data_IF_698376564289
#
_entry.id   IF_698376564289
#
_cell.length_a   1.000
_cell.length_b   1.000
_cell.length_c   1.000
_cell.angle_alpha   90.00
_cell.angle_beta   90.00
_cell.angle_gamma   90.00
#
_symmetry.space_group_name_H-M   'P 1'
#
loop_
_entity.id
_entity.type
_entity.pdbx_description
1 polymer ?
#
# COMPACT_ATOMS: atom_id res chain seq x y z
N UNK A 1 -13.12 -1.78 -11.50
CA UNK A 1 -12.75 -1.98 -13.04
C UNK A 1 -12.95 -0.59 -13.58
N UNK A 2 -11.52 0.24 -13.53
CA UNK A 2 -11.64 1.86 -13.83
C UNK A 2 -10.94 2.18 -14.48
N UNK A 3 -9.39 1.56 -14.62
CA UNK A 3 -8.43 1.53 -15.45
C UNK A 3 -8.31 2.14 -16.73
N UNK A 4 -9.02 1.53 -17.68
CA UNK A 4 -9.16 1.57 -18.93
C UNK A 4 -9.53 2.83 -19.61
N UNK A 5 -9.92 3.90 -19.05
CA UNK A 5 -10.34 5.25 -19.55
C UNK A 5 -9.14 6.19 -19.88
N UNK A 6 -8.25 6.37 -19.17
CA UNK A 6 -7.04 6.83 -19.50
C UNK A 6 -6.26 6.83 -20.53
N UNK A 7 -6.45 5.85 -20.88
CA UNK A 7 -5.23 5.89 -22.00
C UNK A 7 -6.10 5.51 -23.48
N UNK A 8 -7.17 5.86 -23.51
CA UNK A 8 -7.54 6.18 -24.92
C UNK A 8 -7.62 7.80 -25.21
N UNK A 9 -7.65 8.15 -24.10
CA UNK A 9 -7.56 10.03 -24.53
C UNK A 9 -6.36 10.72 -25.19
N UNK A 10 -5.22 9.67 -24.11
CA UNK A 10 -4.10 9.90 -24.59
C UNK A 10 -3.65 9.62 -25.62
N UNK A 11 -3.65 8.90 -26.28
CA UNK A 11 -3.53 8.21 -27.84
C UNK A 11 -4.34 9.43 -28.82
N UNK A 12 -5.39 9.46 -28.66
CA UNK A 12 -6.08 10.95 -29.73
C UNK A 12 -4.96 12.05 -29.63
N UNK A 13 -4.93 12.41 -28.56
CA UNK A 13 -4.19 13.71 -28.53
C UNK A 13 -2.95 13.76 -29.56
N UNK A 14 -1.81 12.50 -28.65
CA UNK A 14 -0.67 12.47 -29.84
C UNK A 14 -1.03 12.20 -31.34
N UNK A 15 -1.79 11.72 -31.69
CA UNK A 15 -2.06 12.12 -33.13
C UNK A 15 -2.64 12.59 -34.08
N UNK A 16 -2.98 13.84 -33.42
CA UNK A 16 -3.29 15.10 -33.90
C UNK A 16 -2.15 16.38 -33.47
N UNK A 17 -0.95 16.29 -32.84
CA UNK A 17 -0.16 17.03 -32.85
C UNK A 17 1.07 16.40 -34.29
N UNK A 18 0.87 15.43 -34.31
CA UNK A 18 1.53 14.73 -35.39
C UNK A 18 1.28 14.97 -36.87
N UNK A 19 -0.16 15.06 -36.86
CA UNK A 19 -0.74 15.85 -38.37
C UNK A 19 -0.43 17.37 -38.51
N UNK A 20 -0.28 17.87 -37.41
CA UNK A 20 -0.14 19.50 -37.38
C UNK A 20 1.22 19.74 -38.40
N UNK A 21 2.02 18.83 -37.93
CA UNK A 21 3.51 19.25 -37.77
C UNK A 21 4.01 19.17 -39.51
N UNK A 22 2.86 17.64 -39.83
CA UNK A 22 3.40 17.46 -41.51
C UNK A 22 2.82 18.48 -42.72
N UNK A 23 1.33 19.14 -41.91
CA UNK A 23 0.78 20.21 -42.88
C UNK A 23 1.41 21.10 -43.14
N UNK A 24 2.51 21.76 -41.64
CA UNK A 24 3.45 23.02 -42.20
C UNK A 24 4.30 22.95 -43.14
N UNK A 25 4.82 21.53 -43.40
CA UNK A 25 5.89 21.16 -45.03
C UNK A 25 5.45 21.16 -45.85
N UNK A 26 4.01 21.47 -46.10
CA UNK A 26 3.49 21.57 -47.37
C UNK A 26 3.02 22.76 -48.20
N UNK A 27 3.39 23.72 -47.39
CA UNK A 27 2.64 24.89 -47.42
C UNK A 27 2.84 25.01 -48.97
N UNK A 28 1.60 25.55 -49.87
CA UNK A 28 1.05 25.44 -50.56
C UNK A 28 2.37 27.01 -51.57
N UNK A 29 2.85 26.13 -52.90
CA UNK A 29 3.33 27.29 -53.66
C UNK A 29 2.68 28.18 -53.80
N UNK A 30 3.67 30.12 -53.23
CA UNK A 30 3.31 31.08 -52.77
C UNK A 30 2.62 31.67 -54.49
N UNK A 31 1.36 31.68 -55.18
CA UNK A 31 1.26 32.21 -56.54
C UNK A 31 2.00 32.97 -56.82
N UNK A 32 2.59 34.05 -55.66
CA UNK A 32 3.10 35.38 -55.66
C UNK A 32 4.61 34.77 -56.42
N UNK A 33 5.22 34.35 -55.98
CA UNK A 33 6.62 33.73 -56.24
C UNK A 33 6.78 32.93 -57.46
N UNK A 34 5.67 32.15 -57.53
CA UNK A 34 5.40 31.26 -59.27
C UNK A 34 5.01 32.84 -60.22
N UNK A 35 4.61 33.99 -60.25
CA UNK A 35 4.79 34.69 -61.17
C UNK A 35 5.65 35.88 -61.23
N UNK A 36 6.69 36.00 -59.79
CA UNK A 36 8.20 36.34 -60.30
C UNK A 36 8.89 35.53 -60.84
N UNK A 37 8.79 34.49 -60.71
CA UNK A 37 9.57 33.25 -61.56
C UNK A 37 9.34 33.18 -63.12
N UNK A 38 8.24 33.40 -63.32
CA UNK A 38 7.37 33.83 -64.40
C UNK A 38 7.86 34.95 -65.53
N UNK A 39 8.19 36.16 -64.45
CA UNK A 39 8.55 37.21 -65.18
C UNK A 39 10.32 37.11 -65.55
N UNK A 40 10.95 36.27 -64.87
CA UNK A 40 12.22 36.46 -65.36
C UNK A 40 12.79 35.10 -65.95
N UNK A 41 11.70 34.41 -65.98
CA UNK A 41 11.73 33.81 -67.45
C UNK A 41 11.73 34.28 -68.95
N UNK A 42 10.25 35.47 -68.56
CA UNK A 42 9.91 36.17 -69.66
C UNK A 42 10.84 37.28 -70.37
N UNK A 43 11.60 37.35 -69.26
CA UNK A 43 12.77 38.55 -69.24
C UNK A 43 13.87 37.68 -69.73
N UNK A 44 14.61 36.68 -69.51
CA UNK A 44 15.53 36.09 -70.55
C UNK A 44 14.87 35.77 -71.59
N UNK A 45 13.92 35.31 -71.86
CA UNK A 45 13.30 34.74 -73.58
C UNK A 45 12.94 36.16 -73.95
N UNK A 46 12.84 36.95 -74.02
CA UNK A 46 12.96 37.72 -74.92
C UNK A 46 13.70 38.85 -75.11
N UNK A 47 15.54 38.89 -74.38
CA UNK A 47 16.62 39.23 -74.28
C UNK A 47 17.42 38.33 -75.52
N UNK A 48 16.81 37.16 -75.25
CA UNK A 48 17.21 35.88 -76.11
C UNK A 48 16.26 36.13 -77.66
N UNK A 49 15.37 36.73 -77.66
CA UNK A 49 14.89 36.94 -79.02
C UNK A 49 15.41 37.56 -79.61
N UNK A 50 15.26 39.05 -78.84
CA UNK A 50 15.63 40.32 -79.57
C UNK A 50 17.23 39.78 -80.09
N UNK A 51 17.99 39.14 -79.19
CA UNK A 51 19.39 38.85 -79.77
C UNK A 51 19.54 37.84 -81.08
N UNK A 52 18.64 37.32 -80.99
CA UNK A 52 18.06 36.03 -82.36
C UNK A 52 18.38 36.78 -83.51
N UNK A 53 17.31 38.03 -83.37
CA UNK A 53 17.03 39.08 -84.86
C UNK A 53 17.79 39.48 -84.71
N UNK A 54 19.50 40.57 -84.43
CA UNK A 54 20.33 40.61 -84.85
C UNK A 54 20.33 42.09 -85.06
N UNK A 55 19.12 42.61 -84.56
CA UNK A 55 18.42 44.30 -84.33
C UNK A 55 18.67 44.94 -83.47
N UNK A 56 20.38 45.75 -83.38
CA UNK A 56 20.53 46.66 -82.59
C UNK A 56 19.16 47.21 -81.78
N UNK A 57 18.68 48.37 -81.98
CA UNK A 57 17.28 48.71 -81.48
C UNK A 57 16.58 47.74 -80.89
N UNK A 58 16.45 46.50 -81.18
CA UNK A 58 15.99 45.89 -80.49
C UNK A 58 15.83 45.52 -79.26
N UNK A 59 17.26 44.79 -79.49
CA UNK A 59 18.44 44.44 -78.20
C UNK A 59 18.20 45.62 -77.16
N UNK A 60 18.34 46.96 -77.22
CA UNK A 60 17.99 47.90 -76.67
C UNK A 60 16.84 48.39 -75.68
N UNK A 61 15.52 47.86 -76.30
CA UNK A 61 14.19 47.76 -76.01
C UNK A 61 14.31 46.51 -74.68
N UNK A 62 14.71 45.19 -75.57
CA UNK A 62 14.92 44.25 -74.86
C UNK A 62 15.30 44.25 -73.51
N UNK A 63 16.79 44.89 -73.48
CA UNK A 63 17.23 45.13 -72.26
C UNK A 63 16.81 45.83 -71.25
N UNK A 64 15.99 47.41 -71.69
CA UNK A 64 15.31 47.93 -70.67
C UNK A 64 14.36 47.34 -70.13
N UNK A 65 13.24 46.67 -71.39
CA UNK A 65 12.10 45.92 -70.58
C UNK A 65 12.73 44.81 -69.44
N UNK A 66 13.85 43.94 -69.90
CA UNK A 66 14.50 42.98 -69.01
C UNK A 66 14.71 43.40 -67.71
N UNK A 67 15.44 44.77 -67.59
CA UNK A 67 15.92 45.40 -66.45
C UNK A 67 14.51 45.77 -65.59
N UNK A 68 13.26 46.02 -65.86
CA UNK A 68 11.88 46.65 -65.46
C UNK A 68 11.13 45.06 -65.17
N UNK A 69 11.27 44.30 -65.87
CA UNK A 69 10.92 43.22 -65.20
C UNK A 69 11.55 42.32 -64.14
N UNK A 70 12.49 42.23 -64.47
CA UNK A 70 13.25 41.80 -62.98
C UNK A 70 13.49 42.42 -61.96
N UNK A 71 13.45 44.10 -62.01
CA UNK A 71 12.98 44.76 -60.78
C UNK A 71 11.74 44.21 -60.12
N UNK A 72 10.55 44.37 -60.98
CA UNK A 72 9.30 43.85 -60.36
C UNK A 72 9.31 42.56 -59.87
N UNK A 73 9.96 41.77 -60.49
CA UNK A 73 9.98 40.30 -59.76
C UNK A 73 11.27 40.15 -58.85
N UNK A 74 12.25 41.35 -58.39
CA UNK A 74 13.25 41.08 -57.00
C UNK A 74 12.06 41.72 -55.90
N UNK A 75 11.05 42.82 -56.46
CA UNK A 75 10.42 43.51 -55.37
C UNK A 75 9.15 42.48 -54.82
N UNK A 76 8.52 41.59 -55.60
CA UNK A 76 7.69 41.32 -55.31
C UNK A 76 8.11 39.22 -54.25
N UNK A 77 9.47 38.91 -54.95
CA UNK A 77 9.96 38.43 -53.70
C UNK A 77 10.90 38.56 -52.40
N UNK A 78 11.07 39.91 -52.68
CA UNK A 78 11.09 40.88 -50.94
C UNK A 78 10.46 40.61 -50.52
N UNK A 79 9.44 41.23 -51.11
CA UNK A 79 7.97 41.30 -49.92
C UNK A 79 7.62 39.98 -49.53
N UNK A 80 7.22 39.03 -50.19
CA UNK A 80 6.87 37.93 -49.78
C UNK A 80 7.85 37.40 -48.66
N UNK A 81 9.02 37.36 -48.88
CA UNK A 81 10.22 36.81 -47.64
C UNK A 81 10.16 37.97 -46.47
N UNK A 82 9.75 39.19 -46.47
CA UNK A 82 9.86 39.57 -45.36
C UNK A 82 8.49 39.53 -44.77
N UNK A 83 6.89 38.83 -45.56
CA UNK A 83 6.00 38.38 -44.87
C UNK A 83 6.03 37.34 -44.29
N UNK A 84 6.98 36.45 -44.82
CA UNK A 84 7.09 34.95 -44.50
C UNK A 84 7.77 34.86 -42.94
N UNK A 85 8.95 36.17 -42.72
CA UNK A 85 9.74 36.21 -41.63
C UNK A 85 8.95 36.72 -40.64
N UNK A 86 7.44 38.00 -40.98
CA UNK A 86 6.83 38.56 -39.99
C UNK A 86 5.97 36.97 -39.51
N UNK A 87 5.74 36.72 -40.19
CA UNK A 87 4.65 35.35 -40.11
C UNK A 87 4.80 34.31 -39.14
N UNK A 88 5.98 33.80 -39.92
CA UNK A 88 7.06 33.19 -38.88
C UNK A 88 7.67 33.40 -37.61
N UNK A 89 7.68 34.90 -37.34
CA UNK A 89 8.01 34.91 -35.89
C UNK A 89 6.25 35.36 -34.88
N UNK A 90 5.62 35.49 -35.52
CA UNK A 90 4.26 35.26 -35.05
C UNK A 90 3.99 33.90 -34.84
N UNK A 91 4.36 33.22 -35.81
CA UNK A 91 3.85 31.90 -35.53
C UNK A 91 4.51 31.09 -33.98
N UNK A 92 6.09 31.76 -34.01
CA UNK A 92 6.72 31.24 -32.75
C UNK A 92 6.35 31.90 -31.41
N UNK A 93 5.93 33.01 -31.67
CA UNK A 93 5.34 33.86 -30.43
C UNK A 93 4.33 33.27 -29.58
N UNK A 94 3.29 32.89 -31.00
CA UNK A 94 2.16 32.09 -30.45
C UNK A 94 2.16 30.96 -29.92
N UNK A 95 3.54 30.18 -30.58
CA UNK A 95 3.83 28.81 -29.79
C UNK A 95 4.43 28.99 -28.89
N UNK A 96 5.16 29.75 -28.20
CA UNK A 96 5.77 29.82 -26.89
C UNK A 96 5.15 30.24 -26.01
N UNK A 97 3.80 30.84 -26.55
CA UNK A 97 2.60 31.26 -25.26
C UNK A 97 1.73 30.46 -24.98
N UNK A 98 1.65 29.20 -26.09
CA UNK A 98 0.84 27.71 -26.17
C UNK A 98 1.25 26.91 -25.16
N UNK A 99 3.00 26.79 -25.28
CA UNK A 99 3.53 26.34 -24.45
C UNK A 99 3.55 26.37 -22.68
N UNK A 100 3.60 27.80 -22.66
CA UNK A 100 3.56 28.33 -21.45
C UNK A 100 2.28 28.14 -20.91
N UNK A 101 1.32 28.34 -21.29
CA UNK A 101 0.21 28.32 -20.84
C UNK A 101 -0.05 26.70 -20.64
N UNK A 102 0.32 25.51 -21.30
CA UNK A 102 -0.04 24.23 -21.07
C UNK A 102 1.21 23.79 -20.16
N UNK A 103 2.48 24.33 -19.38
CA UNK A 103 3.09 24.48 -18.63
C UNK A 103 2.85 25.18 -17.57
N UNK A 104 2.04 26.07 -17.55
CA UNK A 104 1.16 26.73 -16.09
C UNK A 104 -0.33 25.85 -15.88
N UNK A 105 -0.64 25.25 -16.82
CA UNK A 105 -1.38 23.53 -16.48
C UNK A 105 -1.18 22.83 -15.64
N UNK A 106 -0.01 21.90 -16.25
CA UNK A 106 1.05 21.25 -15.83
C UNK A 106 1.61 21.19 -14.52
N UNK A 107 1.88 22.49 -14.12
CA UNK A 107 2.70 23.20 -12.77
C UNK A 107 1.54 23.03 -12.24
N UNK A 108 0.40 23.66 -12.08
CA UNK A 108 -1.26 23.40 -11.37
C UNK A 108 -0.98 22.19 -11.02
N UNK A 109 -1.74 21.10 -12.12
CA UNK A 109 -1.63 19.48 -11.95
C UNK A 109 -0.99 19.01 -10.57
N UNK A 110 0.68 18.59 -11.33
CA UNK A 110 1.33 18.75 -10.60
C UNK A 110 1.29 18.94 -8.74
N UNK A 111 1.54 20.45 -8.63
CA UNK A 111 1.32 20.99 -7.43
C UNK A 111 -0.17 20.42 -6.53
N UNK A 112 -0.90 20.23 -7.03
CA UNK A 112 -2.50 19.87 -6.57
C UNK A 112 -2.02 17.57 -5.98
N UNK A 113 -1.54 17.55 -7.28
CA UNK A 113 -1.26 15.88 -7.09
C UNK A 113 0.05 15.58 -5.93
N UNK A 114 0.74 16.69 -5.65
CA UNK A 114 1.91 16.58 -4.84
C UNK A 114 1.04 16.47 -3.19
N UNK A 115 -0.05 17.34 -3.63
CA UNK A 115 -0.56 17.80 -1.94
C UNK A 115 -1.39 16.45 -1.61
N UNK A 116 -1.67 16.24 -2.64
CA UNK A 116 -2.89 15.02 -2.24
C UNK A 116 -2.15 14.04 -1.83
N UNK A 117 -0.84 13.11 -2.63
CA UNK A 117 0.24 12.70 -2.10
C UNK A 117 0.80 12.56 -0.76
N UNK A 118 1.27 13.96 -0.31
CA UNK A 118 1.68 14.60 0.99
C UNK A 118 0.55 14.01 2.14
N UNK A 119 -0.66 14.35 1.92
CA UNK A 119 -1.95 14.34 2.79
C UNK A 119 -2.07 13.25 3.01
N UNK A 120 -2.04 11.94 1.58
CA UNK A 120 -2.28 10.35 1.88
C UNK A 120 -1.12 10.30 2.49
N UNK A 121 0.21 10.63 3.06
CA UNK A 121 0.95 9.73 3.39
C UNK A 121 1.43 10.13 4.90
N UNK A 122 1.32 11.46 4.72
CA UNK A 122 1.08 11.52 6.30
C UNK A 122 -0.36 10.97 7.48
N UNK A 123 -1.30 10.93 6.56
CA UNK A 123 -2.14 9.93 6.78
C UNK A 123 -2.15 8.30 7.43
N UNK A 124 -1.08 7.74 6.19
CA UNK A 124 -0.95 6.51 6.89
C UNK A 124 0.08 6.53 7.65
N UNK A 125 1.40 7.06 7.63
CA UNK A 125 2.05 7.64 8.70
C UNK A 125 1.60 7.24 10.07
N UNK A 126 0.06 8.27 10.42
CA UNK A 126 -0.29 7.91 11.62
C UNK A 126 -0.82 6.92 11.99
N UNK A 127 -1.79 6.09 10.98
CA UNK A 127 -2.34 4.73 11.24
C UNK A 127 -0.79 4.29 11.49
N UNK A 128 0.02 4.06 10.88
CA UNK A 128 1.38 2.89 11.44
C UNK A 128 2.06 3.56 12.65
N UNK A 129 1.77 4.61 13.04
CA UNK A 129 2.21 4.73 14.30
C UNK A 129 1.29 4.56 15.45
N UNK A 130 0.32 4.59 14.79
CA UNK A 130 -1.25 4.03 16.56
C UNK A 130 -0.71 2.63 16.26
N UNK A 131 -0.81 1.69 15.08
CA UNK A 131 -0.69 0.33 14.50
C UNK A 131 0.66 0.01 15.37
N UNK A 132 1.12 0.20 15.30
CA UNK A 132 2.74 -0.05 15.81
C UNK A 132 2.94 0.14 17.59
N UNK A 133 2.29 1.13 18.22
CA UNK A 133 1.73 1.74 19.44
C UNK A 133 0.91 0.54 20.33
N UNK A 134 -0.32 0.16 19.83
CA UNK A 134 -1.10 -1.09 19.56
C UNK A 134 -0.30 -2.69 19.70
N UNK A 135 0.56 -2.36 18.71
CA UNK A 135 0.71 -3.90 18.72
C UNK A 135 2.02 -4.00 20.40
N UNK A 136 2.93 -2.78 20.60
CA UNK A 136 3.58 -2.99 21.49
C UNK A 136 2.87 -3.10 22.95
N UNK A 137 1.92 -2.75 22.78
CA UNK A 137 0.88 -2.56 23.81
C UNK A 137 0.35 -4.26 24.15
N UNK A 138 -0.43 -4.54 22.88
CA UNK A 138 -1.03 -5.94 23.31
C UNK A 138 0.64 -7.28 23.23
N UNK A 139 1.98 -6.91 22.19
CA UNK A 139 2.92 -7.89 23.03
C UNK A 139 3.31 -7.64 24.53
N UNK A 140 3.00 -6.57 25.29
CA UNK A 140 3.58 -6.11 26.74
C UNK A 140 2.28 -6.61 27.30
N UNK A 141 1.22 -6.70 27.01
CA UNK A 141 -0.02 -7.50 27.78
C UNK A 141 0.48 -9.57 27.59
N UNK A 142 0.48 -9.81 26.57
CA UNK A 142 0.35 -11.18 25.91
C UNK A 142 1.53 -11.72 27.13
N UNK A 143 3.17 -10.61 27.10
CA UNK A 143 4.45 -11.06 27.71
C UNK A 143 3.70 -11.15 29.34
N UNK A 144 2.96 -9.94 30.04
CA UNK A 144 2.65 -10.17 31.54
C UNK A 144 1.39 -11.07 31.78
N UNK A 145 0.13 -11.89 31.11
CA UNK A 145 -0.29 -12.98 30.95
C UNK A 145 0.75 -13.86 31.22
N UNK A 146 1.44 -13.94 30.02
CA UNK A 146 2.45 -15.18 30.17
C UNK A 146 2.94 -15.10 31.60
N UNK A 147 3.85 -14.35 31.81
CA UNK A 147 3.99 -14.48 33.34
C UNK A 147 2.97 -14.62 34.53
N UNK A 148 2.15 -14.49 34.62
CA UNK A 148 1.24 -14.79 35.83
C UNK A 148 0.14 -16.00 35.49
N UNK A 149 0.36 -16.93 34.45
CA UNK A 149 0.48 -18.12 34.08
C UNK A 149 1.23 -18.70 34.61
N UNK A 150 2.90 -18.47 34.25
CA UNK A 150 3.67 -19.37 35.12
C UNK A 150 3.61 -19.06 36.55
N UNK A 151 3.53 -18.18 36.89
CA UNK A 151 3.64 -18.22 38.66
C UNK A 151 2.22 -18.91 39.19
N UNK A 152 0.97 -18.60 38.61
CA UNK A 152 0.14 -19.81 38.91
C UNK A 152 0.07 -21.07 38.56
N UNK A 153 0.85 -21.62 37.54
CA UNK A 153 1.41 -23.17 37.72
C UNK A 153 2.11 -23.10 38.19
N UNK A 154 3.67 -22.75 38.93
CA UNK A 154 4.08 -22.60 39.85
C UNK A 154 3.41 -23.13 40.98
N UNK A 155 2.65 -22.55 41.55
CA UNK A 155 1.91 -22.26 42.96
C UNK A 155 0.78 -23.15 43.07
N UNK A 156 0.22 -23.86 41.95
CA UNK A 156 -0.17 -25.09 41.84
C UNK A 156 0.29 -26.53 42.09
N UNK A 157 1.48 -26.22 41.18
CA UNK A 157 2.32 -27.94 41.14
C UNK A 157 2.88 -27.60 42.66
N UNK A 158 2.68 -26.45 44.43
CA UNK A 158 3.22 -26.40 45.58
C UNK A 158 1.88 -27.18 45.87
N UNK A 159 1.06 -26.74 45.87
CA UNK A 159 -0.62 -26.53 46.07
C UNK A 159 -0.68 -28.40 45.86
N UNK A 160 -0.09 -29.01 45.12
CA UNK A 160 -0.69 -30.15 44.78
C UNK A 160 0.33 -31.36 45.35
N UNK A 161 1.17 -30.71 45.49
CA UNK A 161 2.35 -31.45 46.92
C UNK A 161 2.14 -30.81 47.79
N UNK A 162 1.50 -30.41 48.41
CA UNK A 162 1.07 -30.43 49.76
C UNK A 162 -0.47 -31.14 49.89
N UNK A 163 -1.22 -31.24 49.10
CA UNK A 163 -2.47 -32.16 49.03
C UNK A 163 -2.14 -33.66 48.87
N UNK A 164 -0.87 -33.66 48.32
CA UNK A 164 -0.38 -35.46 48.45
C UNK A 164 0.33 -35.57 49.83
N UNK A 165 0.45 -34.77 50.71
CA UNK A 165 1.17 -35.31 51.90
C UNK A 165 -0.48 -35.02 52.80
N UNK A 166 -0.81 -33.90 52.26
CA UNK A 166 -1.92 -33.89 53.69
C UNK A 166 -3.03 -35.49 53.19
N UNK A 167 -2.80 -35.88 52.00
CA UNK A 167 -3.93 -36.72 52.01
C UNK A 167 -3.66 -38.49 52.27
N UNK A 168 -1.77 -38.21 52.10
CA UNK A 168 -1.27 -39.47 52.77
C UNK A 168 -1.44 -39.21 54.47
N UNK A 169 -1.11 -38.29 54.95
CA UNK A 169 -1.06 -37.76 56.40
C UNK A 169 -2.58 -38.34 56.89
N UNK A 170 -3.81 -38.35 56.39
CA UNK A 170 -5.43 -38.75 56.16
C UNK A 170 -5.01 -40.04 56.23
N UNK A 171 -5.03 -40.59 55.22
CA UNK A 171 -5.07 -42.22 54.96
C UNK A 171 -4.15 -42.75 55.99
N UNK A 172 -3.08 -42.54 56.67
CA UNK A 172 -2.25 -43.18 57.76
C UNK A 172 -3.20 -43.03 58.95
N UNK A 173 -3.73 -41.88 59.26
CA UNK A 173 -5.08 -41.52 60.50
C UNK A 173 -5.93 -42.29 60.33
N UNK A 174 -6.47 -41.94 59.31
CA UNK A 174 -7.78 -43.31 58.83
C UNK A 174 -7.75 -44.57 59.69
N UNK A 175 -6.41 -45.06 58.51
CA UNK A 175 -5.65 -46.34 59.03
C UNK A 175 -6.02 -47.05 60.68
N UNK A 176 -5.13 -45.69 61.12
CA UNK A 176 -4.56 -45.66 62.94
C UNK A 176 -6.15 -45.71 63.45
N UNK A 177 -7.16 -44.88 62.64
CA UNK A 177 -8.86 -45.10 63.72
C UNK A 177 -9.23 -46.01 63.33
N UNK A 178 -9.47 -47.05 61.89
CA UNK A 178 -9.72 -48.33 61.69
C UNK A 178 -8.90 -49.56 62.67
N UNK A 179 -7.74 -49.52 62.79
CA UNK A 179 -7.31 -49.95 63.81
C UNK A 179 -7.24 -50.42 65.11
N UNK A 180 -7.74 -49.00 65.90
CA UNK A 180 -8.09 -48.79 67.25
C UNK A 180 -9.50 -49.47 67.17
N UNK A 181 -10.55 -48.89 66.00
CA UNK A 181 -12.12 -49.38 66.54
C UNK A 181 -12.26 -50.85 66.63
N UNK A 182 -10.73 -51.53 66.01
CA UNK A 182 -10.71 -53.13 65.57
C UNK A 182 -10.92 -53.46 66.84
N UNK A 183 -9.34 -53.26 67.61
CA UNK A 183 -8.88 -53.59 68.57
C UNK A 183 -9.54 -53.20 70.24
N UNK A 184 -10.53 -52.07 70.20
CA UNK A 184 -11.86 -51.34 70.98
C UNK A 184 -12.76 -52.89 70.93
N UNK A 185 -13.33 -53.08 69.47
CA UNK A 185 -14.34 -54.17 69.85
C UNK A 185 -13.55 -55.51 69.64
N UNK A 186 -12.83 -55.92 69.81
CA UNK A 186 -11.84 -56.82 70.31
C UNK A 186 -11.58 -57.45 71.87
N UNK A 187 -11.43 -55.80 72.37
CA UNK A 187 -11.07 -55.38 74.27
C UNK A 187 -12.50 -55.81 74.34
N UNK A 188 -13.41 -55.10 74.17
CA UNK A 188 -15.18 -55.51 74.48
C UNK A 188 -15.72 -56.66 74.37
N UNK A 189 -15.15 -57.46 73.40
CA UNK A 189 -15.46 -58.58 73.21
C UNK A 189 -14.38 -59.56 74.50
N UNK A 190 -13.35 -59.52 74.55
CA UNK A 190 -12.40 -60.13 75.58
C UNK A 190 -13.28 -59.32 77.14
N UNK A 191 -13.50 -58.29 77.47
CA UNK A 191 -14.46 -57.99 78.60
C UNK A 191 -15.68 -58.78 78.96
N UNK A 192 -16.15 -58.91 77.79
CA UNK A 192 -17.86 -59.45 77.74
C UNK A 192 -17.47 -61.13 77.87
N UNK A 193 -16.73 -61.80 77.35
CA UNK A 193 -16.21 -62.85 77.78
C UNK A 193 -15.34 -63.24 79.70
N UNK A 194 -14.68 -62.30 79.76
CA UNK A 194 -14.64 -62.49 81.22
C UNK A 194 -15.23 -61.75 82.46
N UNK A 195 -16.13 -61.57 82.13
CA UNK A 195 -17.61 -60.89 82.47
C UNK A 195 -18.27 -62.64 82.52
N UNK A 196 -18.83 -62.79 81.91
CA UNK A 196 -19.28 -64.41 81.69
C UNK A 196 -18.48 -65.59 82.58
N UNK A 197 -17.04 -65.64 82.41
CA UNK A 197 -16.10 -66.06 83.51
C UNK A 197 -16.48 -65.69 84.68
N UNK A 198 -16.62 -64.38 84.69
CA UNK A 198 -16.68 -64.04 86.60
C UNK A 198 -18.03 -64.71 87.23
N UNK A 199 -18.72 -64.31 86.38
CA UNK A 199 -20.39 -64.78 86.20
C UNK A 199 -20.56 -66.30 86.87
N UNK A 200 -19.86 -66.98 86.43
CA UNK A 200 -19.89 -68.55 86.12
C UNK A 200 -19.27 -69.09 87.67
N UNK A 201 -18.07 -68.47 87.80
CA UNK A 201 -16.97 -68.75 89.15
C UNK A 201 -17.33 -68.15 90.15
N UNK A 202 -18.82 -66.90 90.33
CA UNK A 202 -19.36 -66.59 91.59
C UNK A 202 -19.96 -67.26 91.94
N UNK A 203 -21.30 -68.04 90.39
CA UNK A 203 -22.34 -68.94 90.79
C UNK A 203 -21.75 -69.94 91.53
N UNK A 204 -20.57 -70.92 90.81
CA UNK A 204 -19.95 -71.96 91.26
C UNK A 204 -19.33 -71.63 93.26
N UNK A 205 -19.00 -70.79 93.32
CA UNK A 205 -18.17 -70.20 94.78
C UNK A 205 -19.54 -69.73 95.33
N UNK A 206 -21.02 -69.56 95.41
CA UNK A 206 -21.79 -69.51 96.22
C UNK A 206 -22.27 -70.09 96.40
N UNK A 207 -22.45 -71.24 95.33
CA UNK A 207 -23.19 -72.92 95.38
C UNK A 207 -22.20 -73.70 96.31
N UNK A 208 -20.92 -73.71 95.75
CA UNK A 208 -20.53 -74.07 97.34
C UNK A 208 -20.51 -73.66 98.47
N UNK A 209 -19.96 -72.24 98.99
CA UNK A 209 -20.96 -71.60 100.08
C UNK A 209 -22.28 -71.94 100.72
N UNK A 210 -23.57 -71.80 99.98
CA UNK A 210 -24.22 -72.40 100.30
C UNK A 210 -24.47 -73.91 100.59
N UNK A 211 -23.32 -74.77 100.26
CA UNK A 211 -23.45 -76.51 100.04
C UNK A 211 -22.36 -76.38 101.77
N UNK A 212 -21.65 -75.46 101.74
CA UNK A 212 -20.99 -75.21 103.18
C UNK A 212 -21.80 -75.04 104.15
N UNK A 213 -22.68 -73.65 104.17
CA UNK A 213 -23.69 -73.66 105.53
C UNK A 213 -24.52 -74.73 105.17
N UNK A 214 -24.89 -75.42 104.53
CA UNK A 214 -25.82 -76.67 104.83
C UNK A 214 -25.16 -77.68 105.78
N UNK A 215 -23.89 -78.06 105.66
CA UNK A 215 -23.46 -78.99 106.70
C UNK A 215 -22.87 -78.23 107.87
N UNK A 216 -22.88 -77.38 107.82
CA UNK A 216 -22.97 -77.03 109.58
C UNK A 216 -24.31 -76.56 109.95
#
# INVERSE_FOLDING_TARGET
>A
MSTSVAGATQATTAASVTSATRASRRRQRSTRLTVATVLLVLSALLVLGAVASGSALLVTVAALAAVVLGAAATRITHAELLQSRRDAARDRAEQAQAYRRLAETRADEHAARVAELTERLEERESALGDLQTELVKTQRTAADSARQVDVAHRRNVELEKEGRVVARSLESAEERAADAIVRVAELEAEIDVLRAELETVTAAWRTAEAGARRRA
#
